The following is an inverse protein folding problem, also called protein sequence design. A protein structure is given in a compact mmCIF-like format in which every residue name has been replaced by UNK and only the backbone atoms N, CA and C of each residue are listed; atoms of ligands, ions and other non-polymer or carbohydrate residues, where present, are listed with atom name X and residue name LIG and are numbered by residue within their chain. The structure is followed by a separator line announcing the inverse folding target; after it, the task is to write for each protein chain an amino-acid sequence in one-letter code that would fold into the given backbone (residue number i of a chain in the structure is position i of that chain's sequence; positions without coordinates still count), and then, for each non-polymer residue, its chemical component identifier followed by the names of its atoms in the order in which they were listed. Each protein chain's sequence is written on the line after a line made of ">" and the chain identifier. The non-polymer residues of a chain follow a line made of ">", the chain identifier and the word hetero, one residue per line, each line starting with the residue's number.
data_IF_873001415259
#
_entry.id   IF_873001415259
#
_cell.length_a   1.000
_cell.length_b   1.000
_cell.length_c   1.000
_cell.angle_alpha   90.00
_cell.angle_beta   90.00
_cell.angle_gamma   90.00
#
_symmetry.space_group_name_H-M   'P 1'
#
loop_
_entity.id
_entity.type
_entity.pdbx_description
1 polymer ?
#
# COMPACT_ATOMS: atom_id res chain seq x y z
N UNK A 1 13.28 25.48 8.71
CA UNK A 1 13.38 24.56 9.27
C UNK A 1 14.22 23.39 8.08
N UNK A 2 15.58 23.28 8.24
CA UNK A 2 16.22 22.33 6.97
C UNK A 2 15.13 21.45 6.87
N UNK A 3 15.39 20.48 5.93
CA UNK A 3 14.70 19.18 5.40
C UNK A 3 16.01 18.12 6.19
N UNK A 4 16.46 18.01 6.27
CA UNK A 4 17.75 16.86 6.90
C UNK A 4 17.33 17.10 8.26
N UNK A 5 16.76 18.20 9.53
CA UNK A 5 16.49 17.85 10.38
C UNK A 5 15.64 17.37 10.66
N UNK A 6 13.97 17.81 9.86
CA UNK A 6 13.38 16.83 9.60
C UNK A 6 13.57 15.46 9.30
N UNK A 7 14.20 15.01 7.97
CA UNK A 7 14.45 13.47 8.23
C UNK A 7 15.32 12.83 9.33
N UNK A 8 16.10 13.46 9.57
CA UNK A 8 16.88 13.29 11.30
C UNK A 8 15.83 12.23 12.26
N UNK A 9 14.38 13.44 12.20
CA UNK A 9 13.68 13.22 13.49
C UNK A 9 12.61 12.08 13.13
N UNK A 10 12.14 11.85 11.77
CA UNK A 10 11.27 10.78 11.04
C UNK A 10 12.02 9.48 11.64
N UNK A 11 13.75 9.56 10.85
CA UNK A 11 14.30 8.04 11.38
C UNK A 11 14.53 7.87 12.27
N UNK A 12 15.03 8.89 13.47
CA UNK A 12 15.07 8.20 14.69
C UNK A 12 13.78 7.86 15.38
N UNK A 13 12.49 8.30 15.00
CA UNK A 13 11.31 8.01 15.36
C UNK A 13 11.24 6.16 14.46
N UNK A 14 11.22 6.41 13.50
CA UNK A 14 11.95 4.67 12.61
C UNK A 14 12.88 4.10 13.78
N UNK A 15 13.88 3.99 13.77
CA UNK A 15 14.70 3.28 14.87
C UNK A 15 14.33 3.09 16.22
N UNK A 16 13.31 3.60 16.34
CA UNK A 16 12.71 3.86 17.63
C UNK A 16 11.54 2.57 17.44
N UNK A 17 11.23 2.77 16.57
CA UNK A 17 9.49 1.93 16.62
C UNK A 17 10.38 0.78 16.10
N UNK A 18 11.46 0.24 15.73
CA UNK A 18 11.98 -0.97 15.43
C UNK A 18 12.53 -1.56 16.85
N UNK A 19 13.02 -1.19 18.18
CA UNK A 19 12.78 -1.73 19.09
C UNK A 19 11.77 -2.66 19.90
N UNK A 20 11.63 -4.02 19.26
CA UNK A 20 10.19 -4.50 20.58
C UNK A 20 10.39 -4.34 21.56
N UNK A 21 11.46 -3.76 22.52
CA UNK A 21 11.27 -3.69 23.90
C UNK A 21 10.81 -2.51 24.11
N UNK A 22 10.55 -1.42 23.33
CA UNK A 22 9.54 -0.17 23.42
C UNK A 22 8.50 0.28 22.85
N UNK A 23 7.82 -1.05 22.00
CA UNK A 23 7.14 -1.04 21.39
C UNK A 23 5.71 -1.11 22.14
N UNK A 24 5.67 0.25 23.35
CA UNK A 24 4.52 -0.11 24.33
C UNK A 24 3.22 -0.06 23.06
N UNK A 25 1.95 -0.35 23.70
CA UNK A 25 1.04 -0.45 23.15
C UNK A 25 0.24 1.03 22.79
N UNK A 26 0.22 2.09 23.87
CA UNK A 26 -0.16 3.40 24.10
C UNK A 26 1.02 4.01 23.27
N UNK A 27 2.00 3.84 23.54
CA UNK A 27 2.90 4.74 22.31
C UNK A 27 2.92 4.64 20.75
N UNK A 28 2.49 3.31 20.71
CA UNK A 28 2.22 2.97 19.00
C UNK A 28 0.63 3.88 18.83
N UNK A 29 0.02 3.61 19.57
CA UNK A 29 -1.23 4.35 19.69
C UNK A 29 -1.20 5.95 19.43
N UNK A 30 -0.73 6.20 20.16
CA UNK A 30 -0.20 7.94 20.30
C UNK A 30 0.43 8.30 19.06
N UNK A 31 1.52 7.61 18.44
CA UNK A 31 2.01 7.79 17.09
C UNK A 31 0.96 7.53 16.24
N UNK A 32 0.27 6.47 15.71
CA UNK A 32 -1.15 6.46 14.84
C UNK A 32 -1.72 7.01 15.02
N UNK A 33 -2.09 8.10 15.79
CA UNK A 33 -3.34 9.34 16.04
C UNK A 33 -2.48 10.34 15.33
N UNK A 34 -1.19 10.61 16.15
CA UNK A 34 -0.18 11.87 15.72
C UNK A 34 -0.17 11.49 13.91
N UNK A 35 0.08 10.43 13.37
CA UNK A 35 -0.03 10.27 11.83
C UNK A 35 -0.96 10.59 11.03
N UNK A 36 -2.56 10.30 11.66
CA UNK A 36 -3.70 10.29 11.36
C UNK A 36 -3.85 12.13 11.11
N UNK A 37 -3.58 12.89 12.52
CA UNK A 37 -3.74 14.17 12.70
C UNK A 37 -2.62 14.73 11.82
N UNK A 38 -0.92 14.71 11.26
CA UNK A 38 -0.29 14.85 10.48
C UNK A 38 -0.93 14.62 9.09
N UNK A 39 -1.57 13.79 8.62
CA UNK A 39 -2.34 13.88 7.07
C UNK A 39 -3.00 14.87 7.26
N UNK A 40 -4.03 14.62 8.34
CA UNK A 40 -4.80 16.48 7.85
C UNK A 40 -4.69 17.52 7.60
N UNK A 41 -3.07 17.79 8.34
CA UNK A 41 -2.16 19.03 8.32
C UNK A 41 -1.85 18.66 6.46
N UNK A 42 -1.08 17.48 6.41
CA UNK A 42 -0.76 18.07 5.06
C UNK A 42 -1.41 18.56 4.00
N UNK A 43 -2.41 17.61 3.92
CA UNK A 43 -3.87 18.11 3.23
C UNK A 43 -4.35 19.51 2.99
N UNK A 44 -3.98 20.58 4.48
CA UNK A 44 -4.03 21.75 4.39
C UNK A 44 -3.01 22.26 3.48
N UNK A 45 -1.68 21.60 3.17
CA UNK A 45 -0.79 22.48 2.33
C UNK A 45 -1.21 22.86 0.77
N UNK A 46 -1.25 24.17 0.49
CA UNK A 46 -1.35 24.71 -0.89
C UNK A 46 -0.10 23.59 -1.88
N UNK A 47 0.96 23.51 -1.36
CA UNK A 47 2.32 23.01 -2.30
C UNK A 47 1.76 21.43 -2.09
N UNK A 48 1.59 21.07 -3.64
CA UNK A 48 1.07 19.40 -3.48
C UNK A 48 2.04 18.36 -3.53
N UNK A 49 3.45 18.75 -3.96
CA UNK A 49 4.49 18.28 -3.81
C UNK A 49 5.49 17.94 -2.53
N UNK A 50 5.40 19.06 -1.66
CA UNK A 50 5.82 19.08 -0.62
C UNK A 50 4.20 18.54 0.44
N UNK A 51 3.25 18.50 -0.15
CA UNK A 51 2.20 17.83 0.85
C UNK A 51 2.39 16.53 0.52
N UNK A 52 2.53 15.33 -1.13
CA UNK A 52 3.14 14.45 -0.56
C UNK A 52 4.65 13.75 -0.52
N UNK A 53 5.58 14.87 -0.31
CA UNK A 53 6.61 14.44 0.24
C UNK A 53 6.31 14.07 1.55
N UNK A 54 5.91 14.89 1.87
CA UNK A 54 4.79 14.68 3.67
C UNK A 54 4.46 13.35 4.16
N UNK A 55 3.41 13.25 2.82
CA UNK A 55 2.67 12.19 2.93
C UNK A 55 3.39 10.93 3.28
N UNK A 56 4.74 10.85 1.73
CA UNK A 56 5.44 9.40 2.17
C UNK A 56 6.23 9.76 3.33
N UNK A 57 6.91 10.79 4.42
CA UNK A 57 7.44 10.05 5.66
C UNK A 57 6.11 9.70 6.73
N UNK A 58 5.04 10.24 6.54
CA UNK A 58 3.90 9.88 7.22
C UNK A 58 3.70 8.17 6.62
N UNK A 59 3.78 7.56 5.70
CA UNK A 59 3.44 5.92 5.47
C UNK A 59 4.64 5.55 5.90
N UNK A 60 5.64 6.00 5.57
CA UNK A 60 7.01 5.42 6.23
C UNK A 60 6.80 5.07 7.98
N UNK A 61 6.34 6.32 9.00
CA UNK A 61 6.20 6.10 9.99
C UNK A 61 4.99 4.94 9.99
N UNK A 62 3.71 5.34 9.47
CA UNK A 62 2.65 3.94 9.83
C UNK A 62 3.25 3.02 9.41
N UNK A 63 3.75 2.87 7.92
CA UNK A 63 4.66 1.08 8.36
C UNK A 63 4.96 0.40 8.87
N UNK A 64 6.01 1.41 9.86
CA UNK A 64 7.27 0.88 10.98
C UNK A 64 6.03 0.61 12.18
N UNK A 65 5.05 1.09 12.06
CA UNK A 65 3.80 0.95 13.35
C UNK A 65 3.35 -0.35 12.85
N UNK A 66 2.84 -0.39 11.86
CA UNK A 66 1.32 -1.50 11.48
C UNK A 66 1.93 -2.66 10.85
N UNK A 67 3.50 -2.58 10.46
CA UNK A 67 4.27 -3.46 9.32
C UNK A 67 5.49 -3.64 9.93
N UNK A 68 5.73 -4.16 11.17
CA UNK A 68 6.98 -3.54 12.07
C UNK A 68 7.90 -5.19 11.28
N UNK A 69 9.13 -5.64 10.88
CA UNK A 69 10.11 -6.11 10.53
C UNK A 69 9.82 -7.36 11.84
N UNK A 70 9.00 -8.20 11.56
CA UNK A 70 9.00 -9.51 12.34
C UNK A 70 8.25 -10.44 11.85
N UNK A 71 7.56 -11.44 11.91
CA UNK A 71 6.84 -12.41 11.60
C UNK A 71 5.82 -13.01 12.42
N UNK A 72 5.52 -12.15 13.41
CA UNK A 72 4.23 -12.64 14.36
C UNK A 72 3.27 -11.45 14.34
N UNK A 73 2.01 -12.09 13.80
CA UNK A 73 0.63 -11.83 14.31
C UNK A 73 0.69 -11.65 15.66
N UNK A 74 0.96 -10.63 15.95
CA UNK A 74 0.77 -9.89 17.65
C UNK A 74 -0.68 -9.49 17.74
N UNK A 75 -1.14 -9.94 19.09
CA UNK A 75 -2.50 -9.39 19.28
C UNK A 75 -2.15 -7.92 19.23
N UNK A 76 -1.29 -7.20 19.76
CA UNK A 76 -1.29 -5.64 19.89
C UNK A 76 -1.15 -5.37 18.30
N UNK A 77 -0.61 -6.03 17.35
CA UNK A 77 -0.80 -5.06 15.79
C UNK A 77 -2.21 -5.63 15.57
N UNK A 78 -3.04 -6.56 15.43
CA UNK A 78 -4.06 -6.60 15.05
C UNK A 78 -5.44 -4.85 15.83
N UNK A 79 -5.18 -5.58 17.45
CA UNK A 79 -5.36 -4.23 17.52
C UNK A 79 -4.90 -3.13 17.90
N UNK A 80 -4.20 -2.36 16.92
CA UNK A 80 -3.50 -1.50 16.52
C UNK A 80 -3.93 -0.97 14.78
N UNK A 81 -3.92 -2.21 14.26
CA UNK A 81 -5.08 -2.34 13.04
C UNK A 81 -6.65 -1.44 13.23
N UNK A 82 -7.18 -2.40 13.90
CA UNK A 82 -8.69 -2.23 14.42
C UNK A 82 -8.52 -0.59 15.15
N UNK A 83 -7.70 -0.23 15.92
CA UNK A 83 -6.88 1.18 16.45
C UNK A 83 -7.82 2.00 14.93
N UNK A 84 -6.36 2.05 14.29
CA UNK A 84 -6.44 3.00 13.05
C UNK A 84 -7.69 2.78 12.12
N UNK A 85 -8.11 2.02 11.94
CA UNK A 85 -9.45 1.75 10.85
C UNK A 85 -10.55 2.71 11.48
N UNK A 86 -10.96 2.45 13.31
CA UNK A 86 -11.62 3.15 13.58
C UNK A 86 -11.52 4.82 13.80
N UNK A 87 -10.17 5.06 13.53
CA UNK A 87 -10.43 6.32 13.74
C UNK A 87 -10.26 6.86 12.44
N UNK A 88 -10.77 6.10 11.57
CA UNK A 88 -10.40 6.68 10.01
C UNK A 88 -9.61 7.00 9.23
N UNK A 89 -8.37 6.00 9.69
CA UNK A 89 -7.04 6.36 9.10
C UNK A 89 -7.17 5.91 7.27
N UNK A 90 -7.89 4.46 7.63
CA UNK A 90 -8.25 4.04 5.86
C UNK A 90 -8.27 5.37 4.73
N UNK A 91 -8.96 6.45 5.09
CA UNK A 91 -9.26 7.58 4.43
C UNK A 91 -7.95 8.54 4.26
N UNK A 92 -7.27 8.33 5.06
CA UNK A 92 -5.80 8.83 4.71
C UNK A 92 -4.70 8.01 4.08
N UNK A 93 -5.11 6.76 4.21
CA UNK A 93 -3.79 5.69 3.63
C UNK A 93 -3.85 5.51 2.33
N UNK A 94 -5.52 5.53 1.29
CA UNK A 94 -5.61 5.84 0.11
C UNK A 94 -5.89 7.49 -0.81
N UNK A 95 -5.56 8.25 0.45
CA UNK A 95 -5.28 9.66 -0.36
C UNK A 95 -3.70 9.70 -1.44
N UNK A 96 -2.60 9.29 -0.60
CA UNK A 96 -1.38 9.10 -1.72
C UNK A 96 -1.47 8.52 -2.90
N UNK A 97 -2.38 7.35 -2.82
CA UNK A 97 -2.41 6.33 -3.98
C UNK A 97 -3.06 7.08 -5.33
N UNK A 98 -3.89 7.94 -5.07
CA UNK A 98 -4.65 8.89 -6.43
C UNK A 98 -3.56 9.85 -6.50
N UNK A 99 -2.33 10.19 -6.07
CA UNK A 99 -1.55 10.92 -6.97
C UNK A 99 -1.10 10.73 -7.82
N UNK A 100 -0.95 11.58 -9.15
CA UNK A 100 -0.38 11.57 -9.73
C UNK A 100 1.68 11.20 -9.51
N UNK A 101 2.54 11.73 -8.75
CA UNK A 101 3.14 11.46 -7.86
C UNK A 101 3.51 10.20 -7.11
N UNK A 102 2.81 9.39 -7.55
CA UNK A 102 2.47 7.88 -6.46
C UNK A 102 3.46 6.65 -7.58
N UNK A 103 2.90 7.04 -8.76
CA UNK A 103 3.67 6.13 -9.76
C UNK A 103 5.69 6.60 -10.05
N UNK A 104 6.02 7.50 -9.47
CA UNK A 104 7.51 8.06 -9.76
C UNK A 104 6.96 9.51 -10.52
N UNK A 105 8.48 10.33 -10.20
CA UNK A 105 8.80 11.66 -11.07
C UNK A 105 8.12 11.77 -12.74
N UNK A 106 8.97 10.53 -12.68
CA UNK A 106 8.94 9.88 -14.55
C UNK A 106 7.87 10.55 -15.23
N UNK A 107 6.97 10.60 -14.73
CA UNK A 107 5.53 10.69 -15.90
C UNK A 107 5.43 12.79 -15.94
N UNK A 108 6.00 13.47 -14.79
CA UNK A 108 5.94 14.83 -14.68
C UNK A 108 7.13 15.09 -15.56
N UNK A 109 7.30 15.98 -16.48
CA UNK A 109 8.00 16.23 -17.36
C UNK A 109 8.95 17.17 -17.04
N UNK A 110 9.87 17.22 -16.47
CA UNK A 110 11.19 17.64 -15.99
C UNK A 110 11.84 16.93 -15.30
N UNK A 111 13.47 17.29 -15.48
CA UNK A 111 14.72 17.00 -14.92
C UNK A 111 14.50 17.39 -13.26
N UNK A 112 14.14 16.59 -12.74
CA UNK A 112 13.63 16.67 -11.23
C UNK A 112 14.60 14.92 -11.03
N UNK A 113 16.17 15.30 -10.36
CA UNK A 113 16.93 14.01 -9.75
C UNK A 113 16.36 14.28 -8.74
N UNK A 114 15.21 13.02 -8.21
CA UNK A 114 14.99 12.61 -6.85
C UNK A 114 15.90 11.69 -6.94
N UNK A 115 16.94 12.10 -5.89
CA UNK A 115 18.17 10.47 -5.80
C UNK A 115 17.62 9.53 -5.43
N UNK A 116 17.36 8.61 -5.86
CA UNK A 116 17.47 7.23 -5.62
C UNK A 116 16.37 6.29 -4.77
N UNK A 117 15.21 7.20 -4.22
CA UNK A 117 14.57 6.49 -3.28
C UNK A 117 12.70 6.29 -4.47
N UNK A 118 12.83 6.17 -5.37
CA UNK A 118 11.25 6.16 -6.54
C UNK A 118 10.40 4.97 -6.16
N UNK A 119 10.49 4.18 -5.31
CA UNK A 119 10.04 3.33 -5.00
C UNK A 119 9.43 3.33 -3.23
N UNK A 120 10.40 3.97 -2.76
CA UNK A 120 9.86 3.84 -1.18
C UNK A 120 8.05 3.94 -0.74
N UNK A 121 7.21 4.78 -1.37
CA UNK A 121 5.81 5.36 -1.37
C UNK A 121 5.37 3.53 -1.27
N UNK A 122 5.60 3.41 -2.22
CA UNK A 122 4.98 2.42 -2.83
C UNK A 122 4.58 1.17 -1.94
N UNK A 123 6.09 0.77 -1.52
CA UNK A 123 6.45 -0.52 -0.51
C UNK A 123 5.93 0.49 0.15
N UNK A 124 5.75 0.99 1.28
CA UNK A 124 5.03 1.81 3.00
C UNK A 124 3.57 1.69 2.60
N UNK A 125 2.71 2.07 1.37
CA UNK A 125 1.81 1.99 1.11
C UNK A 125 1.01 0.21 1.39
N UNK A 126 1.65 -0.60 0.58
CA UNK A 126 1.26 -2.13 -0.01
C UNK A 126 2.03 -2.65 1.54
N UNK A 127 2.91 -2.56 2.08
CA UNK A 127 3.31 -3.05 3.39
C UNK A 127 2.14 -2.84 4.51
N UNK A 128 1.50 -1.14 4.88
CA UNK A 128 0.75 -1.39 5.58
C UNK A 128 -1.00 -2.04 5.02
N UNK A 129 -1.28 -2.18 3.69
CA UNK A 129 -2.04 -2.57 2.97
C UNK A 129 -2.09 -3.95 3.57
N UNK A 130 -0.79 -4.92 3.05
CA UNK A 130 -0.96 -6.51 3.19
C UNK A 130 -1.13 -6.59 4.47
N UNK A 131 -0.70 -5.59 5.85
CA UNK A 131 -0.34 -6.01 7.18
C UNK A 131 -1.58 -5.48 7.45
N UNK A 132 -2.67 -4.90 7.36
CA UNK A 132 -3.78 -4.89 7.60
C UNK A 132 -4.92 -5.75 7.41
N UNK A 133 -4.48 -6.38 5.67
CA UNK A 133 -5.50 -7.74 5.07
C UNK A 133 -4.93 -9.03 6.11
N UNK A 134 -4.25 -9.10 6.45
CA UNK A 134 -3.60 -10.05 6.95
C UNK A 134 -3.47 -10.03 8.62
N UNK A 135 -3.21 -9.14 9.26
CA UNK A 135 -3.35 -9.18 10.99
C UNK A 135 -5.12 -8.76 11.05
N UNK A 136 -6.08 -8.76 10.04
CA UNK A 136 -7.65 -8.47 10.27
C UNK A 136 -8.37 -9.57 9.66
N UNK A 137 -7.62 -10.27 9.19
CA UNK A 137 -8.39 -11.48 8.65
C UNK A 137 -9.11 -12.11 8.94
N UNK A 138 -9.48 -12.20 10.81
CA UNK A 138 -10.52 -12.76 11.15
C UNK A 138 -11.21 -11.92 11.45
N UNK A 139 -11.59 -10.53 11.25
CA UNK A 139 -12.27 -9.69 11.40
C UNK A 139 -13.21 -9.15 10.24
N UNK A 140 -14.13 -10.00 9.97
CA UNK A 140 -14.97 -9.47 8.91
C UNK A 140 -15.49 -8.46 8.52
N UNK A 141 -15.82 -7.40 9.77
CA UNK A 141 -16.13 -6.09 9.93
C UNK A 141 -14.96 -4.92 9.47
N UNK A 142 -13.56 -5.53 10.05
CA UNK A 142 -12.70 -4.46 9.29
C UNK A 142 -12.44 -5.07 7.63
N UNK A 143 -12.13 -5.85 7.55
CA UNK A 143 -11.96 -6.70 5.75
C UNK A 143 -12.84 -5.78 5.14
N UNK A 144 -14.42 -5.98 5.49
CA UNK A 144 -15.32 -5.56 4.55
C UNK A 144 -15.41 -4.20 4.27
N UNK A 145 -14.44 -3.37 5.63
CA UNK A 145 -14.65 -1.44 5.81
C UNK A 145 -13.11 -0.87 4.65
N UNK A 146 -12.40 -1.89 4.62
CA UNK A 146 -10.93 -1.94 3.63
C UNK A 146 -11.38 -2.36 2.40
N UNK A 147 -12.21 -2.99 2.35
CA UNK A 147 -12.52 -3.41 0.75
C UNK A 147 -13.35 -2.52 -0.07
N UNK A 148 -14.56 -1.89 1.17
CA UNK A 148 -15.43 -1.23 1.02
C UNK A 148 -14.55 0.32 0.03
N UNK A 149 -13.26 0.35 0.62
CA UNK A 149 -12.47 1.55 0.63
C UNK A 149 -11.90 1.50 -1.13
N UNK A 150 -11.32 0.57 -1.37
CA UNK A 150 -11.06 -0.06 -2.34
C UNK A 150 -11.85 0.07 -4.06
N UNK A 151 -12.67 0.00 -3.29
CA UNK A 151 -13.69 -0.59 -3.87
C UNK A 151 -14.99 0.71 -4.81
N UNK A 152 -14.67 1.90 -3.85
CA UNK A 152 -15.71 2.64 -3.99
C UNK A 152 -15.39 3.65 -5.11
N UNK A 153 -16.38 4.53 -5.23
CA UNK A 153 -16.15 5.33 -6.66
C UNK A 153 -15.93 5.19 -7.55
N UNK A 154 -16.75 3.66 -8.26
CA UNK A 154 -16.25 3.10 -9.27
C UNK A 154 -14.80 2.40 -9.80
N UNK A 155 -14.27 1.64 -8.30
CA UNK A 155 -13.83 0.80 -8.44
C UNK A 155 -12.36 1.87 -8.88
N UNK A 156 -12.01 3.09 -8.63
CA UNK A 156 -10.96 3.89 -9.16
C UNK A 156 -9.42 3.47 -8.25
N UNK A 157 -10.00 3.14 -7.07
CA UNK A 157 -8.66 2.42 -6.38
C UNK A 157 -7.87 1.65 -6.88
N UNK A 158 -8.94 0.16 -6.87
CA UNK A 158 -8.54 -0.58 -7.51
C UNK A 158 -7.55 -0.72 -9.03
N UNK A 159 -8.91 -0.01 -10.29
CA UNK A 159 -7.88 0.28 -10.98
C UNK A 159 -6.70 0.81 -10.76
N UNK A 160 -6.50 2.38 -10.06
CA UNK A 160 -4.83 2.22 -9.64
C UNK A 160 -3.93 1.62 -8.69
N UNK A 161 -4.14 0.71 -8.52
CA UNK A 161 -3.72 -0.51 -7.72
C UNK A 161 -2.97 -1.25 -9.24
N UNK A 162 -3.82 -1.60 -10.28
CA UNK A 162 -3.24 -2.20 -11.21
C UNK A 162 -2.84 -1.50 -11.81
N UNK A 163 -2.86 -0.22 -12.18
CA UNK A 163 -1.54 0.84 -13.40
C UNK A 163 -0.26 0.58 -12.60
N UNK A 164 -0.43 0.82 -11.09
CA UNK A 164 0.83 0.58 -10.26
C UNK A 164 1.41 -0.89 -10.77
N UNK A 165 0.73 -2.07 -10.41
CA UNK A 165 1.39 -3.47 -10.74
C UNK A 165 1.88 -3.50 -12.44
N UNK A 166 1.38 -2.87 -13.15
CA UNK A 166 1.22 -3.00 -14.21
C UNK A 166 2.93 -1.89 -14.16
N UNK A 167 3.04 -0.66 -14.23
CA UNK A 167 4.10 -0.21 -14.15
C UNK A 167 5.04 -0.58 -13.48
N UNK A 168 5.31 -1.32 -12.16
CA UNK A 168 6.64 -1.80 -11.56
C UNK A 168 6.88 -3.35 -12.43
N UNK A 169 6.15 -4.33 -13.26
CA UNK A 169 6.10 -5.12 -13.99
C UNK A 169 6.88 -4.79 -15.23
N UNK A 170 6.27 -3.94 -16.07
CA UNK A 170 7.26 -3.25 -16.99
C UNK A 170 8.61 -2.45 -16.20
N UNK A 171 8.60 -1.98 -15.44
CA UNK A 171 9.96 -1.43 -15.24
C UNK A 171 10.97 -2.36 -14.56
N UNK A 172 10.56 -3.70 -13.78
CA UNK A 172 11.31 -4.92 -13.61
C UNK A 172 11.77 -5.82 -14.96
N UNK A 173 10.63 -5.75 -15.92
CA UNK A 173 11.08 -6.41 -17.25
C UNK A 173 12.49 -6.03 -18.12
N UNK A 174 11.76 -4.59 -17.99
CA UNK A 174 13.20 -3.74 -18.92
C UNK A 174 14.54 -3.69 -18.16
N UNK A 175 14.26 -3.39 -16.89
CA UNK A 175 15.88 -3.47 -15.77
C UNK A 175 16.66 -4.86 -15.68
N UNK A 176 15.36 -6.53 -16.19
CA UNK A 176 16.06 -7.56 -16.12
C UNK A 176 16.68 -7.93 -17.67
N UNK A 177 15.63 -7.19 -18.35
CA UNK A 177 16.64 -7.98 -19.50
C UNK A 177 17.74 -6.72 -19.68
N UNK A 178 18.39 -5.95 -19.30
CA UNK A 178 19.54 -5.09 -19.38
C UNK A 178 20.68 -6.19 -18.62
N UNK A 179 20.09 -6.97 -17.20
CA UNK A 179 20.91 -7.49 -16.26
C UNK A 179 21.27 -9.02 -17.20
N UNK A 180 22.59 -9.34 -17.36
CA UNK A 180 23.12 -10.45 -17.50
C UNK A 180 23.21 -11.96 -16.56
N UNK A 181 22.63 -12.85 -16.57
CA UNK A 181 21.87 -13.11 -15.47
C UNK A 181 23.50 -14.70 -14.89
N UNK A 182 24.06 -13.88 -14.07
CA UNK A 182 25.25 -14.99 -13.73
C UNK A 182 25.73 -14.72 -12.07
N UNK A 183 25.25 -13.33 -11.61
CA UNK A 183 26.04 -13.00 -10.33
C UNK A 183 24.78 -13.11 -8.98
N UNK A 184 25.85 -13.48 -7.93
CA UNK A 184 24.36 -13.39 -6.46
C UNK A 184 23.87 -12.05 -6.39
N UNK A 185 24.91 -10.86 -6.71
CA UNK A 185 24.82 -9.63 -6.82
C UNK A 185 22.94 -9.13 -7.36
N UNK A 186 22.71 -10.03 -8.20
CA UNK A 186 21.88 -9.82 -8.77
C UNK A 186 19.85 -10.21 -7.53
N UNK A 187 19.81 -10.86 -6.65
CA UNK A 187 19.16 -10.86 -5.65
C UNK A 187 18.91 -9.24 -4.70
N UNK A 188 20.18 -8.63 -4.45
CA UNK A 188 19.72 -7.63 -4.12
C UNK A 188 19.58 -6.22 -4.80
N UNK A 189 19.77 -6.30 -6.03
CA UNK A 189 19.43 -5.49 -7.27
C UNK A 189 18.23 -6.00 -7.66
N UNK A 190 17.82 -7.23 -7.54
CA UNK A 190 15.99 -7.26 -7.95
C UNK A 190 15.44 -6.62 -7.07
N UNK A 191 15.65 -6.91 -5.87
CA UNK A 191 14.86 -6.16 -4.60
C UNK A 191 15.12 -4.66 -4.63
N UNK A 192 15.96 -3.88 -5.21
CA UNK A 192 15.96 -2.30 -5.68
C UNK A 192 15.57 -1.98 -6.57
N UNK A 193 15.14 -3.13 -7.65
CA UNK A 193 13.99 -2.32 -8.87
C UNK A 193 12.70 -3.25 -9.01
N UNK A 194 12.48 -3.08 -7.35
CA UNK A 194 10.89 -3.13 -7.21
C UNK A 194 10.03 -4.70 -7.17
N UNK A 195 11.17 -5.43 -7.37
CA UNK A 195 10.12 -7.08 -7.28
C UNK A 195 9.73 -7.12 -5.56
N UNK A 196 10.16 -6.12 -4.62
CA UNK A 196 9.36 -6.65 -3.32
C UNK A 196 8.24 -6.11 -3.44
N UNK A 197 7.75 -4.65 -4.31
CA UNK A 197 6.58 -3.59 -4.44
C UNK A 197 5.76 -4.80 -4.85
N UNK A 198 5.67 -5.37 -6.33
CA UNK A 198 5.19 -6.36 -6.99
C UNK A 198 4.60 -7.56 -6.19
N UNK A 199 5.57 -7.99 -5.51
CA UNK A 199 4.47 -9.41 -4.23
C UNK A 199 4.02 -8.86 -3.65
N UNK A 200 4.28 -7.17 -2.45
CA UNK A 200 3.16 -6.59 -1.83
C UNK A 200 2.13 -6.21 -2.74
N UNK A 201 2.18 -6.03 -3.88
CA UNK A 201 0.62 -6.04 -4.55
C UNK A 201 -0.53 -7.19 -4.84
N UNK A 202 0.70 -7.99 -4.80
CA UNK A 202 0.24 -9.40 -5.55
C UNK A 202 -0.46 -10.24 -4.56
N UNK A 203 0.58 -10.11 -3.06
CA UNK A 203 -0.39 -10.86 -1.57
C UNK A 203 -1.66 -10.13 -1.81
N UNK A 204 -1.25 -8.95 -1.63
CA UNK A 204 -3.05 -7.68 -1.27
C UNK A 204 -3.78 -8.42 -1.82
N UNK A 205 -3.81 -8.45 -3.24
CA UNK A 205 -4.71 -8.34 -4.08
C UNK A 205 -5.43 -9.63 -3.75
N UNK A 206 -4.29 -10.63 -3.67
CA UNK A 206 -4.48 -11.91 -3.64
C UNK A 206 -5.60 -12.73 -1.81
N UNK A 207 -5.13 -11.70 -1.16
CA UNK A 207 -5.70 -11.45 0.20
C UNK A 207 -7.14 -10.74 -0.41
N UNK A 208 -7.08 -9.67 -0.74
CA UNK A 208 -8.54 -9.27 -1.10
C UNK A 208 -9.30 -10.11 -2.06
N UNK A 209 -8.99 -10.99 -2.76
CA UNK A 209 -10.01 -11.98 -3.14
C UNK A 209 -10.30 -12.99 -2.70
N UNK A 210 -9.49 -13.71 -1.68
CA UNK A 210 -9.98 -15.17 -0.93
C UNK A 210 -10.52 -14.32 0.02
N UNK A 211 -10.85 -13.10 0.41
CA UNK A 211 -11.86 -12.56 1.86
C UNK A 211 -13.14 -12.07 1.52
N UNK A 212 -13.53 -11.85 -0.33
CA UNK A 212 -14.19 -12.21 -1.02
C UNK A 212 -14.83 -13.08 -1.37
N UNK A 213 -14.08 -14.32 -1.55
CA UNK A 213 -14.47 -15.66 -2.08
C UNK A 213 -15.18 -16.41 -0.26
N UNK A 214 -14.78 -15.69 0.62
CA UNK A 214 -15.42 -16.87 2.28
C UNK A 214 -16.45 -16.29 2.80
N UNK A 215 -17.03 -14.72 2.42
CA UNK A 215 -17.94 -13.99 2.59
C UNK A 215 -19.01 -14.90 1.62
N UNK A 216 -18.87 -15.32 0.08
CA UNK A 216 -19.85 -15.97 -0.18
C UNK A 216 -20.05 -17.38 -0.05
N UNK A 217 -19.07 -17.95 0.73
CA UNK A 217 -19.56 -19.90 0.97
C UNK A 217 -20.34 -19.80 2.36
N UNK A 218 -20.24 -18.83 2.99
CA UNK A 218 -20.91 -19.37 4.40
C UNK A 218 -22.01 -18.05 4.64
N UNK A 219 -22.67 -17.45 3.78
CA UNK A 219 -24.23 -16.65 3.83
C UNK A 219 -24.97 -17.62 3.29
N UNK A 220 -25.80 -18.40 4.41
CA UNK A 220 -27.21 -19.09 3.84
C UNK A 220 -28.30 -17.87 3.63
N UNK A 221 -27.69 -17.12 3.18
CA UNK A 221 -28.81 -16.13 2.87
C UNK A 221 -28.58 -16.42 0.65
N UNK A 222 -30.37 -16.28 0.23
CA UNK A 222 -29.92 -16.76 -0.74
C UNK A 222 -29.65 -16.16 -1.69
N UNK A 223 -28.86 -15.82 -3.40
CA UNK A 223 -28.27 -14.86 -4.09
C UNK A 223 -28.82 -13.86 -4.39
N UNK A 224 -29.54 -13.50 -4.08
CA UNK A 224 -31.10 -12.35 -4.05
C UNK A 224 -30.05 -11.35 -3.56
N UNK A 225 -29.98 -11.77 -2.18
CA UNK A 225 -29.28 -11.17 -0.73
C UNK A 225 -27.76 -10.74 -0.35
N UNK A 226 -27.39 -11.73 -1.45
CA UNK A 226 -26.02 -11.19 -0.96
C UNK A 226 -25.14 -10.11 -1.60
N UNK A 227 -24.99 -9.16 -0.43
CA UNK A 227 -24.12 -8.26 -0.68
C UNK A 227 -23.06 -7.65 -1.83
N UNK A 228 -23.95 -7.17 -3.05
CA UNK A 228 -23.03 -6.89 -4.21
C UNK A 228 -21.57 -6.34 -4.33
N UNK A 229 -21.00 -6.48 -3.39
CA UNK A 229 -19.62 -6.15 -3.23
C UNK A 229 -18.58 -7.56 -3.83
N UNK A 230 -18.89 -8.32 -2.82
CA UNK A 230 -18.18 -9.94 -3.64
C UNK A 230 -17.75 -10.21 -4.70
N UNK A 231 -18.99 -10.26 -5.39
CA UNK A 231 -18.56 -10.94 -6.81
C UNK A 231 -17.88 -9.62 -7.70
N UNK A 232 -17.87 -8.90 -6.94
CA UNK A 232 -17.67 -7.00 -8.00
C UNK A 232 -15.76 -7.50 -8.20
N UNK A 233 -15.36 -7.75 -6.99
CA UNK A 233 -13.97 -7.87 -7.07
C UNK A 233 -13.27 -8.95 -8.11
N UNK A 234 -13.67 -9.86 -8.10
CA UNK A 234 -13.79 -11.20 -9.00
C UNK A 234 -14.03 -11.02 -10.16
N UNK A 235 -15.25 -9.81 -10.28
CA UNK A 235 -15.38 -9.66 -11.75
C UNK A 235 -14.64 -8.71 -12.43
N UNK A 236 -14.33 -7.50 -11.67
CA UNK A 236 -13.68 -6.33 -11.53
C UNK A 236 -12.14 -6.70 -11.97
N UNK A 237 -11.27 -7.74 -11.20
CA UNK A 237 -10.10 -8.31 -11.60
C UNK A 237 -10.01 -9.00 -12.82
N UNK A 238 -11.19 -9.62 -13.08
CA UNK A 238 -11.42 -11.02 -14.44
C UNK A 238 -11.76 -9.72 -15.98
N UNK A 239 -12.16 -8.56 -15.57
CA UNK A 239 -12.61 -7.36 -16.37
C UNK A 239 -11.40 -7.07 -16.60
N UNK A 240 -10.71 -6.15 -15.83
CA UNK A 240 -9.30 -5.77 -16.04
C UNK A 240 -8.03 -6.17 -16.13
N UNK A 241 -7.89 -7.59 -15.91
CA UNK A 241 -6.80 -8.65 -16.55
C UNK A 241 -7.67 -9.05 -17.99
N UNK A 242 -8.51 -8.87 -18.22
CA UNK A 242 -9.23 -8.88 -20.53
C UNK A 242 -8.84 -7.90 -20.64
N UNK A 243 -8.99 -6.45 -20.10
CA UNK A 243 -8.81 -5.52 -20.66
C UNK A 243 -7.31 -5.06 -20.70
N UNK A 244 -6.49 -5.57 -20.09
CA UNK A 244 -5.18 -5.82 -19.98
C UNK A 244 -4.52 -6.63 -21.06
N UNK A 245 -5.53 -7.55 -21.71
CA UNK A 245 -4.83 -9.03 -22.83
C UNK A 245 -5.22 -7.93 -23.83
N UNK A 246 -5.71 -7.21 -24.29
CA UNK A 246 -6.34 -6.82 -25.53
C UNK A 246 -5.51 -5.87 -25.74
N UNK A 247 -4.48 -4.76 -24.83
CA UNK A 247 -3.18 -3.89 -24.90
C UNK A 247 -2.41 -4.63 -25.93
N UNK A 248 -2.18 -6.21 -25.89
CA UNK A 248 -1.14 -6.80 -26.29
C UNK A 248 -1.16 -7.73 -27.70
N UNK A 249 -1.98 -6.82 -28.24
CA UNK A 249 -3.03 -7.36 -29.52
C UNK A 249 -1.49 -6.86 -30.68
N UNK A 250 0.06 -7.13 -30.67
CA UNK A 250 1.20 -6.66 -31.60
C UNK A 250 0.73 -7.70 -32.65
N UNK A 251 0.13 -7.45 -33.53
CA UNK A 251 0.12 -7.85 -34.75
C UNK A 251 1.60 -8.84 -35.02
N UNK A 252 1.55 -10.43 -35.15
CA UNK A 252 2.45 -11.46 -35.24
C UNK A 252 2.12 -11.48 -37.27
#
# INVERSE_FOLDING_TARGET
>A
MDGEFTENVFDCICDYLVDEAVRDHERLRLVVTTVIDLFKLSLSTQDKEKAFSQQERLLKLLSYCLSPPLCKISKSLKELGLFFINEGGLKYLFIPLLSPFFLGSELVDGDLDTGDEDGSIQEYFFCILFSLLTNLSDDATCVRRITSKITENSFVKLRRIFEIREYNRNLLQEKMAKLQYEDPTIDASLLDQGSFVLQLIDCSLLLLISHNDHDSTHSEEPPSKQPRHTNVILEAVALLMQEGSHQVGVDL
#
